data_IF_770618722108
#
_entry.id   IF_770618722108
#
_cell.length_a   1.000
_cell.length_b   1.000
_cell.length_c   1.000
_cell.angle_alpha   90.00
_cell.angle_beta   90.00
_cell.angle_gamma   90.00
#
_symmetry.space_group_name_H-M   'P 1'
#
loop_
_entity.id
_entity.type
_entity.pdbx_description
1 polymer ?
#
# COMPACT_ATOMS: atom_id res chain seq x y z
N UNK A 1 46.38 24.41 41.58
CA UNK A 1 45.69 24.44 40.07
C UNK A 1 45.27 25.86 40.14
N UNK A 2 45.48 26.37 38.98
CA UNK A 2 45.32 27.81 38.11
C UNK A 2 44.03 27.64 37.86
N UNK A 3 42.73 28.23 38.75
CA UNK A 3 41.62 28.78 37.78
C UNK A 3 41.84 29.46 36.93
N UNK A 4 41.53 29.15 34.86
CA UNK A 4 41.90 30.33 34.70
C UNK A 4 40.94 31.50 34.11
N UNK A 5 41.13 32.35 34.69
CA UNK A 5 40.74 33.48 34.54
C UNK A 5 40.15 33.63 33.26
N UNK A 6 38.86 33.66 32.95
CA UNK A 6 38.60 33.04 31.10
C UNK A 6 38.12 34.65 30.97
N UNK A 7 39.40 35.59 29.87
CA UNK A 7 38.34 36.62 29.49
C UNK A 7 37.30 36.86 29.21
N UNK A 8 36.33 37.71 29.56
CA UNK A 8 35.04 37.96 29.00
C UNK A 8 34.35 37.49 27.47
N UNK A 9 35.37 38.01 26.74
CA UNK A 9 34.71 37.70 25.33
C UNK A 9 35.34 36.56 25.25
N UNK A 10 35.45 35.51 25.86
CA UNK A 10 35.27 34.35 25.34
C UNK A 10 33.99 33.75 25.45
N UNK A 11 33.51 33.79 26.94
CA UNK A 11 32.36 33.21 27.24
C UNK A 11 31.10 34.22 26.48
N UNK A 12 31.31 35.32 26.06
CA UNK A 12 30.20 36.13 24.88
C UNK A 12 30.34 34.84 23.64
N UNK A 13 31.47 34.46 22.84
CA UNK A 13 31.84 33.84 21.57
C UNK A 13 31.57 32.61 21.68
N UNK A 14 31.58 31.60 23.16
CA UNK A 14 30.64 30.11 23.74
C UNK A 14 29.17 30.53 23.71
N UNK A 15 28.85 31.68 24.53
CA UNK A 15 27.68 31.62 24.39
C UNK A 15 26.67 32.16 23.15
N UNK A 16 27.28 32.99 22.02
CA UNK A 16 26.49 32.97 21.00
C UNK A 16 26.76 32.04 20.20
N UNK A 17 27.42 30.82 20.05
CA UNK A 17 27.70 29.94 19.69
C UNK A 17 26.82 28.76 19.81
N UNK A 18 26.48 28.52 21.54
CA UNK A 18 25.58 27.69 21.84
C UNK A 18 23.91 28.08 21.93
N UNK A 19 23.76 29.62 21.06
CA UNK A 19 22.66 30.02 20.91
C UNK A 19 21.79 29.76 19.78
N UNK A 20 23.02 29.89 19.07
CA UNK A 20 22.90 29.51 17.27
C UNK A 20 22.73 28.20 17.19
N UNK A 21 23.29 27.20 17.77
CA UNK A 21 23.44 25.56 17.93
C UNK A 21 21.93 25.42 18.53
N UNK A 22 21.21 25.86 19.15
CA UNK A 22 19.64 25.75 19.87
C UNK A 22 18.98 25.95 18.74
N UNK A 23 19.00 27.10 18.41
CA UNK A 23 18.20 28.16 16.88
C UNK A 23 18.28 27.01 15.63
N UNK A 24 19.42 25.78 15.24
CA UNK A 24 19.24 25.26 14.25
C UNK A 24 18.78 23.91 14.69
N UNK A 25 18.83 23.42 15.93
CA UNK A 25 17.98 22.46 16.43
C UNK A 25 16.34 22.27 17.12
N UNK A 26 16.00 23.25 16.93
CA UNK A 26 14.73 24.02 17.09
C UNK A 26 13.99 23.79 15.43
N UNK A 27 14.68 24.60 14.68
CA UNK A 27 14.40 24.67 13.15
C UNK A 27 13.83 23.42 13.01
N UNK A 28 15.45 21.99 13.04
CA UNK A 28 15.29 20.54 13.02
C UNK A 28 14.05 19.80 13.45
N UNK A 29 14.09 20.37 14.73
CA UNK A 29 12.92 19.46 15.67
C UNK A 29 11.53 20.18 14.70
N UNK A 30 11.14 21.22 14.51
CA UNK A 30 9.65 21.62 13.32
C UNK A 30 9.66 20.80 12.14
N UNK A 31 10.80 20.73 11.61
CA UNK A 31 11.08 20.35 10.07
C UNK A 31 10.61 18.58 10.68
N UNK A 32 11.11 17.93 11.29
CA UNK A 32 10.72 16.84 11.47
C UNK A 32 9.31 16.25 11.83
N UNK A 33 8.74 17.47 12.72
CA UNK A 33 7.48 17.51 13.34
C UNK A 33 6.92 17.16 11.89
N UNK A 34 6.66 18.50 11.12
CA UNK A 34 5.82 18.42 10.27
C UNK A 34 6.11 17.58 9.00
N UNK A 35 7.10 16.73 8.79
CA UNK A 35 7.61 15.66 7.87
C UNK A 35 6.44 14.20 8.50
N UNK A 36 6.58 13.99 9.61
CA UNK A 36 6.08 13.05 10.91
C UNK A 36 4.09 13.22 10.44
N UNK A 37 3.53 15.28 10.27
CA UNK A 37 2.44 15.39 9.89
C UNK A 37 1.78 14.85 8.55
N UNK A 38 2.91 14.68 7.81
CA UNK A 38 1.84 14.28 6.59
C UNK A 38 2.27 12.68 6.26
N UNK A 39 2.48 12.12 7.34
CA UNK A 39 2.59 10.29 7.19
C UNK A 39 1.21 10.27 8.24
N UNK A 40 0.82 11.09 9.13
CA UNK A 40 -0.67 10.51 9.81
C UNK A 40 -1.74 10.59 9.11
N UNK A 41 -1.86 11.64 8.16
CA UNK A 41 -3.11 11.28 7.48
C UNK A 41 -2.95 10.28 6.38
N UNK A 42 -2.07 9.38 6.20
CA UNK A 42 -2.20 8.46 5.52
C UNK A 42 -2.37 6.88 6.27
N UNK A 43 -1.92 7.42 7.94
CA UNK A 43 -2.21 6.33 8.62
C UNK A 43 -4.05 6.30 9.18
N UNK A 44 -4.13 7.72 9.01
CA UNK A 44 -5.60 7.70 9.58
C UNK A 44 -6.40 7.13 8.23
N UNK A 45 -5.98 6.50 7.25
CA UNK A 45 -6.73 6.66 6.28
C UNK A 45 -6.64 4.78 5.89
N UNK A 46 -5.89 4.39 6.52
CA UNK A 46 -5.95 2.81 6.35
C UNK A 46 -6.40 2.27 8.13
N UNK A 47 -6.08 3.10 8.94
CA UNK A 47 -7.32 3.03 10.20
C UNK A 47 -8.85 3.14 10.26
N UNK A 48 -8.92 3.46 9.57
CA UNK A 48 -10.34 3.96 9.03
C UNK A 48 -10.58 2.93 8.60
N UNK A 49 -10.07 1.77 7.75
CA UNK A 49 -10.43 1.14 6.55
C UNK A 49 -10.57 -0.69 7.66
N UNK A 50 -9.81 -0.77 8.40
CA UNK A 50 -9.53 -1.63 9.35
C UNK A 50 -10.55 -1.79 10.14
N UNK A 51 -10.83 -0.44 10.96
CA UNK A 51 -12.22 -0.13 11.78
C UNK A 51 -13.49 -0.77 11.18
N UNK A 52 -13.65 -1.13 10.10
CA UNK A 52 -14.78 -1.67 8.81
C UNK A 52 -14.92 -3.24 9.22
N UNK A 53 -14.01 -3.13 9.76
CA UNK A 53 -14.06 -5.25 10.13
C UNK A 53 -14.62 -5.11 11.88
N UNK A 54 -15.51 -5.14 12.07
CA UNK A 54 -15.77 -5.15 13.74
C UNK A 54 -15.84 -6.80 13.76
N UNK A 55 -14.71 -6.97 14.36
CA UNK A 55 -14.39 -8.70 14.65
C UNK A 55 -15.07 -8.69 15.85
N UNK A 56 -16.09 -9.63 15.21
CA UNK A 56 -17.37 -10.01 16.75
C UNK A 56 -16.51 -11.63 17.29
N UNK A 57 -15.64 -11.48 18.38
CA UNK A 57 -15.03 -12.92 18.44
C UNK A 57 -16.02 -13.78 18.61
N UNK A 58 -17.14 -13.70 19.12
CA UNK A 58 -18.32 -14.42 19.44
C UNK A 58 -19.56 -14.76 18.75
N UNK A 59 -19.13 -14.13 17.07
CA UNK A 59 -20.07 -14.09 16.31
C UNK A 59 -19.55 -14.83 14.92
N UNK A 60 -20.58 -15.91 15.01
CA UNK A 60 -20.37 -16.71 13.63
C UNK A 60 -20.97 -16.29 12.40
N UNK A 61 -20.23 -16.45 11.11
CA UNK A 61 -21.33 -16.53 10.30
C UNK A 61 -21.80 -17.35 10.02
N UNK A 62 -23.68 -17.47 9.39
CA UNK A 62 -24.60 -18.40 9.39
C UNK A 62 -24.94 -19.09 8.26
N UNK A 63 -24.75 -20.13 7.56
CA UNK A 63 -25.30 -20.29 6.65
C UNK A 63 -26.86 -20.19 6.31
N UNK A 64 -27.12 -19.38 5.18
CA UNK A 64 -28.60 -18.72 5.23
C UNK A 64 -28.97 -19.26 3.39
N UNK A 65 -30.14 -19.79 3.57
CA UNK A 65 -30.68 -20.32 1.40
C UNK A 65 -31.03 -18.58 1.08
N UNK A 66 -30.96 -17.85 1.63
CA UNK A 66 -31.13 -16.93 1.10
C UNK A 66 -29.72 -15.90 0.67
N UNK A 67 -29.97 -15.17 -0.40
CA UNK A 67 -28.80 -14.01 -0.95
C UNK A 67 -28.50 -13.28 0.80
N UNK A 68 -27.02 -13.51 0.80
CA UNK A 68 -26.70 -12.56 1.66
C UNK A 68 -26.41 -11.14 1.82
N UNK A 69 -25.44 -10.89 2.68
CA UNK A 69 -25.48 -9.22 2.73
C UNK A 69 -23.95 -9.04 2.00
N UNK A 70 -23.25 -9.99 1.18
CA UNK A 70 -22.06 -9.53 0.80
C UNK A 70 -21.95 -10.32 -0.90
N UNK A 71 -22.95 -11.13 -1.25
CA UNK A 71 -23.31 -11.56 -2.61
C UNK A 71 -23.29 -9.76 -3.18
N UNK A 72 -22.34 -9.72 -4.19
CA UNK A 72 -22.72 -8.72 -5.15
C UNK A 72 -24.53 -8.95 -5.81
N UNK A 73 -25.28 -7.68 -5.81
CA UNK A 73 -26.49 -7.53 -6.21
C UNK A 73 -26.61 -7.85 -7.58
N UNK A 74 -25.52 -6.85 -8.46
CA UNK A 74 -25.69 -6.61 -10.00
C UNK A 74 -24.70 -7.13 -10.45
N UNK A 75 -24.71 -8.37 -11.54
CA UNK A 75 -23.63 -8.56 -12.58
C UNK A 75 -23.40 -7.63 -13.44
N UNK A 76 -22.24 -7.16 -13.88
CA UNK A 76 -21.64 -6.52 -15.10
C UNK A 76 -21.17 -7.60 -16.07
N UNK A 77 -21.98 -7.97 -16.83
CA UNK A 77 -21.66 -8.72 -17.95
C UNK A 77 -20.43 -8.04 -18.91
N UNK A 78 -19.43 -8.50 -19.13
CA UNK A 78 -18.33 -7.91 -19.80
C UNK A 78 -17.77 -9.04 -20.78
N UNK A 79 -17.58 -8.85 -22.23
CA UNK A 79 -17.02 -9.71 -22.81
C UNK A 79 -15.73 -9.38 -23.37
N UNK A 80 -14.91 -10.27 -23.21
CA UNK A 80 -13.79 -10.81 -23.27
C UNK A 80 -12.71 -11.89 -23.03
N UNK A 81 -11.66 -12.32 -23.43
CA UNK A 81 -10.93 -13.42 -23.06
C UNK A 81 -10.63 -13.52 -21.86
N UNK A 82 -10.98 -14.84 -21.62
CA UNK A 82 -10.98 -15.23 -20.09
C UNK A 82 -12.34 -14.55 -19.38
N UNK A 83 -13.22 -13.89 -19.57
CA UNK A 83 -14.50 -13.38 -18.59
C UNK A 83 -15.37 -14.65 -18.44
N UNK A 84 -15.76 -14.64 -16.84
CA UNK A 84 -16.81 -15.42 -16.66
C UNK A 84 -15.82 -16.79 -15.79
N UNK A 85 -14.56 -16.70 -15.69
CA UNK A 85 -13.26 -17.58 -16.00
C UNK A 85 -13.60 -19.02 -17.29
N UNK A 86 -13.98 -18.50 -18.25
CA UNK A 86 -13.68 -19.41 -19.10
C UNK A 86 -12.46 -19.32 -19.99
N UNK A 87 -12.31 -20.89 -20.37
CA UNK A 87 -11.15 -20.85 -20.78
C UNK A 87 -10.88 -19.80 -22.27
N UNK A 88 -9.81 -19.24 -22.27
CA UNK A 88 -9.27 -18.60 -23.38
C UNK A 88 -8.24 -19.29 -24.14
N UNK A 89 -8.64 -19.79 -25.50
CA UNK A 89 -7.48 -20.45 -26.57
C UNK A 89 -6.69 -19.67 -27.21
N UNK A 90 -5.08 -19.63 -27.16
CA UNK A 90 -4.41 -18.10 -28.02
C UNK A 90 -4.27 -19.12 -29.53
N UNK A 91 -4.54 -18.13 -30.61
CA UNK A 91 -4.68 -18.94 -31.88
C UNK A 91 -2.60 -19.39 -31.54
N UNK A 92 -2.40 -20.28 -33.23
CA UNK A 92 -1.33 -20.85 -33.14
C UNK A 92 -0.31 -20.19 -33.68
N UNK A 93 -0.60 -19.20 -34.05
CA UNK A 93 0.15 -17.93 -35.04
C UNK A 93 1.57 -17.79 -33.65
N UNK A 94 0.68 -17.68 -32.28
CA UNK A 94 1.32 -17.27 -31.37
C UNK A 94 1.84 -18.66 -30.50
N UNK A 95 2.28 -19.34 -30.85
CA UNK A 95 2.46 -20.60 -30.49
C UNK A 95 4.46 -20.36 -29.67
N UNK A 96 4.95 -19.66 -30.21
CA UNK A 96 6.63 -19.13 -30.21
C UNK A 96 6.39 -18.53 -28.66
N UNK A 97 5.57 -17.05 -28.73
CA UNK A 97 5.26 -16.53 -27.44
C UNK A 97 4.95 -17.33 -26.27
N UNK A 98 3.94 -18.46 -26.18
CA UNK A 98 3.45 -19.33 -25.71
C UNK A 98 4.58 -20.27 -24.88
N UNK A 99 5.52 -20.46 -25.88
CA UNK A 99 7.01 -21.14 -25.18
C UNK A 99 7.55 -20.75 -24.59
N UNK A 100 8.13 -19.26 -25.30
CA UNK A 100 8.90 -18.70 -24.68
C UNK A 100 8.21 -18.19 -22.74
N UNK A 101 7.39 -17.71 -22.99
CA UNK A 101 6.74 -17.32 -21.61
C UNK A 101 6.74 -18.78 -20.73
N UNK A 102 6.13 -19.58 -21.00
CA UNK A 102 6.23 -20.95 -20.03
C UNK A 102 7.39 -21.08 -19.65
N UNK A 103 8.61 -21.06 -20.71
CA UNK A 103 9.84 -21.47 -20.43
C UNK A 103 10.40 -20.86 -19.26
N UNK A 104 9.94 -19.00 -19.37
CA UNK A 104 10.69 -17.74 -18.91
C UNK A 104 10.30 -18.07 -17.24
N UNK A 105 8.74 -18.23 -17.37
CA UNK A 105 7.87 -17.61 -15.83
C UNK A 105 7.12 -19.23 -15.64
N UNK A 106 7.15 -20.40 -16.07
CA UNK A 106 6.34 -21.64 -15.94
C UNK A 106 4.81 -21.44 -15.78
N UNK A 107 4.88 -20.33 -16.81
CA UNK A 107 2.81 -19.96 -16.91
C UNK A 107 2.85 -19.18 -18.55
N UNK A 108 1.56 -20.35 -19.00
CA UNK A 108 1.44 -18.86 -20.35
C UNK A 108 0.97 -17.24 -19.98
N UNK A 109 2.18 -16.40 -19.92
CA UNK A 109 1.84 -15.05 -19.52
C UNK A 109 1.25 -14.38 -21.04
N UNK A 110 1.70 -14.94 -22.25
CA UNK A 110 1.02 -14.34 -23.47
C UNK A 110 -0.37 -14.78 -23.20
N UNK A 111 -0.90 -15.15 -22.99
CA UNK A 111 -2.42 -15.98 -23.00
C UNK A 111 -2.54 -14.63 -21.61
N UNK A 112 -2.30 -14.58 -20.62
CA UNK A 112 -2.75 -14.11 -19.11
C UNK A 112 -2.70 -12.26 -19.97
N UNK A 113 -2.06 -11.70 -20.84
CA UNK A 113 -1.74 -10.36 -21.23
C UNK A 113 -2.78 -9.98 -22.26
N UNK A 114 -3.64 -11.32 -22.13
CA UNK A 114 -5.03 -10.72 -23.47
C UNK A 114 -5.86 -10.66 -22.59
N UNK A 115 -6.05 -11.03 -21.41
CA UNK A 115 -7.06 -11.46 -20.24
C UNK A 115 -6.98 -9.98 -19.56
N UNK A 116 -8.36 -9.23 -19.57
CA UNK A 116 -8.68 -8.04 -18.82
C UNK A 116 -7.75 -8.67 -17.19
N UNK A 117 -7.26 -7.56 -16.54
CA UNK A 117 -6.97 -7.42 -15.06
C UNK A 117 -7.91 -7.37 -13.93
N UNK A 118 -9.23 -6.73 -14.87
CA UNK A 118 -10.22 -7.06 -14.04
C UNK A 118 -11.19 -7.39 -14.48
N UNK A 119 -11.15 -8.83 -15.08
CA UNK A 119 -11.91 -9.75 -15.40
C UNK A 119 -13.16 -10.29 -14.34
N UNK A 120 -14.18 -10.47 -14.64
CA UNK A 120 -15.07 -10.78 -14.07
C UNK A 120 -15.19 -12.44 -14.08
N UNK A 121 -14.72 -12.78 -12.53
CA UNK A 121 -14.93 -14.91 -12.15
C UNK A 121 -16.20 -14.92 -11.66
N UNK A 122 -16.88 -16.27 -13.00
CA UNK A 122 -18.04 -17.04 -12.08
C UNK A 122 -17.64 -18.08 -11.19
N UNK A 123 -18.05 -17.17 -9.79
CA UNK A 123 -17.59 -18.32 -8.57
C UNK A 123 -19.47 -19.64 -8.55
N UNK A 124 -18.95 -20.63 -8.47
CA UNK A 124 -20.02 -21.72 -8.19
C UNK A 124 -20.60 -21.39 -6.82
N UNK A 125 -21.03 -20.54 -6.77
CA UNK A 125 -22.38 -20.62 -5.82
C UNK A 125 -23.93 -20.31 -5.96
#
# INVERSE_FOLDING_TARGET
>A
MRITNVRRGRIIRMGGACAILLLLLFALHKWSTDTDASESESELILESQSAFYKSHRNVYPTLKTELGNFEPRDLHVVKGPGEEGKPYHMPQDRANDIAESESEYGMNIAASNDIAMNRLVRTPF
#
